data_IF_239114098631
#
_entry.id   IF_239114098631
#
_cell.length_a   1.000
_cell.length_b   1.000
_cell.length_c   1.000
_cell.angle_alpha   90.00
_cell.angle_beta   90.00
_cell.angle_gamma   90.00
#
_symmetry.space_group_name_H-M   'P 1'
#
loop_
_entity.id
_entity.type
_entity.pdbx_description
1 polymer ?
#
# COMPACT_ATOMS: atom_id res chain seq x y z
N UNK A 1 41.03 -39.57 20.36
CA UNK A 1 40.76 -39.77 18.94
C UNK A 1 39.03 -38.93 18.40
N UNK A 2 39.73 -37.86 18.27
CA UNK A 2 39.49 -37.52 17.00
C UNK A 2 38.29 -37.33 15.97
N UNK A 3 36.96 -36.58 16.89
CA UNK A 3 35.83 -36.49 15.88
C UNK A 3 35.61 -34.93 16.40
N UNK A 4 36.38 -33.75 16.71
CA UNK A 4 36.31 -32.68 16.49
C UNK A 4 37.59 -31.95 15.95
N UNK A 5 36.94 -31.71 14.53
CA UNK A 5 37.86 -31.15 13.83
C UNK A 5 37.23 -30.75 12.23
N UNK A 6 35.63 -30.51 12.27
CA UNK A 6 35.10 -30.54 10.58
C UNK A 6 33.66 -29.30 10.87
N UNK A 7 33.64 -28.53 11.47
CA UNK A 7 32.54 -27.63 11.72
C UNK A 7 33.52 -26.02 11.49
N UNK A 8 35.14 -25.96 10.80
CA UNK A 8 35.51 -24.56 10.60
C UNK A 8 35.88 -24.21 9.20
N UNK A 9 35.39 -24.95 8.79
CA UNK A 9 35.36 -24.33 7.04
C UNK A 9 34.37 -24.26 6.46
N UNK A 10 34.10 -22.88 5.73
CA UNK A 10 33.15 -22.88 4.82
C UNK A 10 31.77 -22.45 5.18
N UNK A 11 31.60 -21.28 5.75
CA UNK A 11 30.76 -20.42 5.20
C UNK A 11 31.76 -18.93 4.76
N UNK A 12 31.98 -19.17 3.25
CA UNK A 12 32.36 -17.83 2.79
C UNK A 12 31.10 -16.84 2.94
N UNK A 13 31.10 -15.57 3.78
CA UNK A 13 30.44 -15.11 4.09
C UNK A 13 30.82 -14.14 2.47
N UNK A 14 30.05 -14.24 1.62
CA UNK A 14 30.31 -13.68 0.18
C UNK A 14 30.33 -12.11 0.70
N UNK A 15 31.18 -11.34 0.57
CA UNK A 15 30.77 -10.05 0.74
C UNK A 15 29.07 -9.31 0.93
N UNK A 16 28.59 -8.77 1.51
CA UNK A 16 27.48 -8.70 1.17
C UNK A 16 27.40 -7.57 0.12
N UNK A 17 26.46 -7.59 -1.08
CA UNK A 17 26.86 -6.90 -2.08
C UNK A 17 27.08 -5.56 -1.68
N UNK A 18 27.99 -4.81 -2.47
CA UNK A 18 27.98 -3.29 -2.28
C UNK A 18 27.51 -2.02 -2.79
N UNK A 19 26.47 -1.28 -2.69
CA UNK A 19 25.49 -0.80 -3.44
C UNK A 19 26.23 0.79 -3.33
N UNK A 20 27.73 1.19 -4.14
CA UNK A 20 28.06 2.34 -3.87
C UNK A 20 27.80 3.10 -4.68
N UNK A 21 27.06 2.96 -6.13
CA UNK A 21 25.94 3.69 -6.58
C UNK A 21 24.86 4.69 -5.77
N UNK A 22 24.14 3.52 -5.22
CA UNK A 22 23.39 3.84 -4.31
C UNK A 22 23.86 4.84 -3.02
N UNK A 23 24.58 4.54 -2.86
CA UNK A 23 25.49 5.01 -1.53
C UNK A 23 25.99 6.39 -1.57
N UNK A 24 26.41 6.30 -2.25
CA UNK A 24 26.72 7.89 -3.31
C UNK A 24 25.23 8.59 -3.29
N UNK A 25 24.83 8.55 -4.11
CA UNK A 25 23.30 8.91 -4.31
C UNK A 25 22.65 9.43 -3.28
N UNK A 26 22.34 8.33 -2.20
CA UNK A 26 21.99 9.28 -0.50
C UNK A 26 22.42 9.51 -0.12
N UNK A 27 24.17 9.89 -0.04
CA UNK A 27 24.96 10.19 0.16
C UNK A 27 24.25 12.15 -0.63
N UNK A 28 24.53 12.30 -1.77
CA UNK A 28 24.40 13.09 -2.27
C UNK A 28 23.00 14.06 -1.71
N UNK A 29 21.89 13.34 -1.16
CA UNK A 29 20.57 14.03 -1.21
C UNK A 29 20.87 13.93 0.28
N UNK A 30 21.49 14.12 1.38
CA UNK A 30 21.78 13.41 2.59
C UNK A 30 20.76 12.64 3.50
N UNK A 31 20.31 11.87 2.32
CA UNK A 31 19.67 10.15 3.26
C UNK A 31 20.72 9.99 4.03
N UNK A 32 20.00 8.85 4.80
CA UNK A 32 21.06 8.00 5.57
C UNK A 32 20.26 6.28 4.67
N UNK A 33 21.89 6.06 4.09
CA UNK A 33 21.57 4.45 4.06
C UNK A 33 21.80 3.18 4.71
N UNK A 34 21.65 2.70 4.80
CA UNK A 34 21.77 1.22 5.86
C UNK A 34 21.80 -0.19 4.73
N UNK A 35 22.24 -1.01 5.11
CA UNK A 35 22.65 -2.04 4.30
C UNK A 35 22.25 -2.82 5.40
N UNK A 36 21.35 -3.77 5.25
CA UNK A 36 20.92 -5.12 5.95
C UNK A 36 22.44 -6.51 6.12
N UNK A 37 22.26 -6.28 7.58
CA UNK A 37 23.07 -7.65 7.92
C UNK A 37 23.03 -8.45 7.65
N UNK A 38 23.65 -9.57 7.24
CA UNK A 38 23.12 -11.14 7.14
C UNK A 38 21.86 -11.31 6.32
N UNK A 39 21.79 -10.07 5.65
CA UNK A 39 20.14 -10.83 4.61
C UNK A 39 20.43 -9.76 3.44
N UNK A 40 19.68 -10.05 2.62
CA UNK A 40 19.20 -9.24 1.29
C UNK A 40 18.81 -8.05 1.46
N UNK A 41 19.33 -7.05 1.15
CA UNK A 41 18.74 -5.83 1.13
C UNK A 41 19.31 -4.41 1.51
N UNK A 42 19.24 -3.41 1.89
CA UNK A 42 19.31 -2.22 2.33
C UNK A 42 17.50 -1.35 2.33
N UNK A 43 18.01 0.05 3.29
CA UNK A 43 17.12 0.93 3.68
C UNK A 43 17.58 1.82 3.50
N UNK A 44 16.95 3.42 2.80
CA UNK A 44 17.15 4.25 2.86
C UNK A 44 16.20 5.45 3.19
N UNK A 45 16.61 6.46 4.44
CA UNK A 45 15.75 7.02 4.86
C UNK A 45 15.94 8.50 4.91
N UNK A 46 14.68 9.09 4.96
CA UNK A 46 14.78 10.49 3.76
C UNK A 46 13.56 11.43 4.36
N UNK A 47 13.54 12.62 4.19
CA UNK A 47 12.20 13.52 4.15
C UNK A 47 11.96 14.20 3.38
N UNK A 48 10.88 14.46 3.06
CA UNK A 48 9.72 15.59 2.49
C UNK A 48 9.02 16.60 3.29
N UNK A 49 9.75 17.67 3.09
CA UNK A 49 9.79 18.98 4.01
C UNK A 49 10.22 18.19 5.62
N UNK A 50 8.94 18.40 6.35
CA UNK A 50 8.55 17.53 8.04
C UNK A 50 9.04 16.04 7.66
N UNK A 51 8.08 15.50 6.85
CA UNK A 51 7.99 14.55 6.68
C UNK A 51 8.52 13.29 6.16
N UNK A 52 8.89 12.48 7.53
CA UNK A 52 10.24 11.50 7.00
C UNK A 52 9.48 10.39 6.17
N UNK A 53 10.03 10.17 5.72
CA UNK A 53 9.78 8.36 4.56
C UNK A 53 10.78 7.69 4.74
N UNK A 54 10.78 6.52 4.91
CA UNK A 54 11.73 4.95 4.83
C UNK A 54 11.11 4.54 3.07
N UNK A 55 12.35 3.81 2.69
CA UNK A 55 12.67 3.31 1.46
C UNK A 55 13.17 1.94 2.21
N UNK A 56 12.69 0.28 1.49
CA UNK A 56 13.51 -0.66 2.08
C UNK A 56 13.48 -1.45 0.46
N UNK A 57 14.58 -2.17 -0.01
CA UNK A 57 14.73 -3.25 -0.71
C UNK A 57 15.43 -4.09 -0.42
N UNK A 58 14.54 -5.55 -0.59
CA UNK A 58 14.72 -7.08 -0.39
C UNK A 58 13.81 -7.43 -0.19
N UNK A 59 13.92 -8.99 0.77
CA UNK A 59 12.77 -9.87 0.23
C UNK A 59 11.30 -9.76 0.26
N UNK A 60 10.62 -10.33 -0.70
CA UNK A 60 9.40 -9.97 -0.64
C UNK A 60 8.26 -10.53 0.64
N UNK A 61 7.42 -9.67 0.76
CA UNK A 61 6.44 -9.62 2.26
C UNK A 61 5.10 -10.05 1.69
N UNK A 62 4.78 -10.06 0.20
CA UNK A 62 3.44 -10.63 0.04
C UNK A 62 4.08 -11.85 -1.39
N UNK A 63 3.12 -12.51 -1.23
CA UNK A 63 3.28 -14.09 -1.83
C UNK A 63 2.87 -13.20 -3.46
N UNK A 64 1.64 -12.34 -3.88
CA UNK A 64 2.04 -12.14 -5.30
C UNK A 64 3.00 -10.81 -5.75
N UNK A 65 4.21 -10.77 -4.67
CA UNK A 65 5.15 -10.26 -5.46
C UNK A 65 6.19 -11.33 -5.50
N UNK A 66 6.58 -11.21 -6.95
CA UNK A 66 8.01 -12.85 -7.75
C UNK A 66 9.39 -11.52 -7.14
N UNK A 67 10.14 -11.98 -6.93
CA UNK A 67 11.81 -11.58 -6.61
C UNK A 67 11.74 -10.84 -5.80
N UNK A 68 13.02 -9.55 -5.91
CA UNK A 68 13.00 -8.84 -4.62
C UNK A 68 12.06 -7.51 -4.32
N UNK A 69 11.72 -7.38 -3.73
CA UNK A 69 10.31 -5.71 -3.51
C UNK A 69 11.18 -4.46 -2.69
N UNK A 70 11.06 -3.29 -3.86
CA UNK A 70 10.38 -2.15 -3.09
C UNK A 70 9.52 -1.64 -2.64
N UNK A 71 10.13 -1.27 -0.87
CA UNK A 71 8.83 -0.58 -0.03
C UNK A 71 9.27 0.50 0.15
N UNK A 72 8.13 1.70 -0.14
CA UNK A 72 8.18 3.18 0.92
C UNK A 72 7.57 3.24 1.37
N UNK A 73 7.60 3.55 2.77
CA UNK A 73 6.32 4.13 3.75
C UNK A 73 6.91 5.46 4.09
N UNK A 74 5.19 6.36 5.22
CA UNK A 74 5.44 7.26 5.45
C UNK A 74 4.84 7.00 6.26
N UNK A 75 4.55 7.86 7.55
CA UNK A 75 3.51 8.13 8.21
C UNK A 75 3.20 9.35 7.63
N UNK A 76 2.02 9.40 7.90
CA UNK A 76 1.21 10.50 7.41
C UNK A 76 0.10 11.11 8.01
N UNK A 77 -0.16 12.53 8.56
CA UNK A 77 -0.98 12.97 9.38
C UNK A 77 -2.74 12.83 8.64
N UNK A 78 -2.98 11.91 7.99
CA UNK A 78 -4.03 11.46 8.04
C UNK A 78 -5.41 10.65 9.02
N UNK A 79 -6.25 10.48 8.75
CA UNK A 79 -7.50 9.90 9.87
C UNK A 79 -7.16 8.45 9.79
N UNK A 80 -7.20 7.74 10.88
CA UNK A 80 -6.69 6.52 11.03
C UNK A 80 -7.47 5.09 10.36
N UNK A 81 -9.22 5.90 10.09
CA UNK A 81 -9.95 4.96 9.16
C UNK A 81 -10.05 5.06 8.14
N UNK A 82 -9.34 5.72 7.24
CA UNK A 82 -8.66 6.26 5.78
C UNK A 82 -8.24 5.33 5.45
N UNK A 83 -9.10 4.13 4.40
CA UNK A 83 -8.68 3.33 3.81
C UNK A 83 -8.77 3.50 2.68
N UNK A 84 -7.46 3.55 1.77
CA UNK A 84 -7.29 3.42 -0.13
C UNK A 84 -6.22 2.63 -0.38
N UNK A 85 -6.89 1.91 -1.45
CA UNK A 85 -5.94 1.37 -2.15
C UNK A 85 -5.75 1.37 -3.81
N UNK A 86 -4.75 1.94 -4.36
CA UNK A 86 -4.71 1.76 -5.64
C UNK A 86 -3.58 0.84 -6.41
N UNK A 87 -3.99 -0.07 -7.62
CA UNK A 87 -3.47 -1.42 -8.06
C UNK A 87 -3.15 -1.29 -9.09
N UNK A 88 -2.19 -2.15 -9.91
CA UNK A 88 -2.51 -2.37 -11.29
C UNK A 88 -3.75 -3.40 -11.04
N UNK A 89 -4.53 -3.01 -12.44
CA UNK A 89 -5.50 -3.67 -13.15
C UNK A 89 -5.20 -5.26 -13.15
N UNK A 90 -4.31 -5.73 -13.60
CA UNK A 90 -3.67 -7.51 -13.98
C UNK A 90 -3.86 -7.95 -12.33
N UNK A 91 -3.13 -7.12 -11.15
CA UNK A 91 -2.69 -7.69 -9.76
C UNK A 91 -4.49 -7.62 -9.44
N UNK A 92 -5.24 -6.69 -9.56
CA UNK A 92 -6.67 -6.36 -9.37
C UNK A 92 -7.48 -8.14 -9.21
N UNK A 93 -7.25 -8.28 -10.77
CA UNK A 93 -7.97 -9.08 -11.27
C UNK A 93 -7.75 -10.36 -10.99
N UNK A 94 -6.37 -10.69 -10.26
CA UNK A 94 -5.97 -12.17 -9.85
C UNK A 94 -6.08 -12.20 -8.59
N UNK A 95 -6.05 -11.22 -7.60
CA UNK A 95 -6.87 -11.29 -6.53
C UNK A 95 -8.36 -11.49 -6.01
N UNK A 96 -8.85 -11.04 -6.95
CA UNK A 96 -10.16 -11.01 -6.91
C UNK A 96 -10.26 -12.84 -7.45
N UNK A 97 -9.80 -13.24 -8.77
CA UNK A 97 -9.83 -14.82 -8.68
C UNK A 97 -9.77 -15.29 -7.09
N UNK A 98 -8.34 -15.02 -6.87
CA UNK A 98 -8.15 -15.64 -5.48
C UNK A 98 -8.62 -15.92 -4.57
N UNK A 99 -9.77 -14.46 -4.32
CA UNK A 99 -10.85 -14.16 -3.29
C UNK A 99 -12.30 -15.37 -3.50
N UNK A 100 -12.26 -15.43 -4.92
CA UNK A 100 -13.44 -16.08 -5.52
C UNK A 100 -13.35 -17.98 -5.00
N UNK A 101 -12.19 -17.66 -5.31
CA UNK A 101 -11.83 -19.61 -5.16
C UNK A 101 -11.39 -19.58 -3.95
N UNK A 102 -11.15 -18.99 -3.04
CA UNK A 102 -11.10 -19.28 -1.33
C UNK A 102 -12.95 -19.27 -0.97
N UNK A 103 -13.74 -18.86 -1.58
CA UNK A 103 -14.76 -18.62 -1.44
C UNK A 103 -15.73 -19.64 -1.52
N UNK A 104 -15.63 -20.31 -3.01
CA UNK A 104 -16.08 -21.40 -3.73
C UNK A 104 -15.65 -22.82 -3.00
N UNK A 105 -14.60 -22.72 -2.81
CA UNK A 105 -13.65 -23.89 -2.35
C UNK A 105 -13.56 -24.73 -0.49
N UNK A 106 -14.98 -23.52 -0.50
CA UNK A 106 -15.97 -23.95 0.95
C UNK A 106 -14.52 -24.22 2.27
N UNK A 107 -13.70 -23.27 2.00
CA UNK A 107 -12.67 -23.07 3.37
C UNK A 107 -13.89 -22.86 4.41
N UNK A 108 -14.28 -23.31 5.24
CA UNK A 108 -15.33 -23.78 6.40
C UNK A 108 -14.35 -23.57 7.63
N UNK A 109 -13.75 -22.51 7.96
CA UNK A 109 -12.89 -22.14 9.39
C UNK A 109 -11.54 -21.35 8.89
N UNK A 110 -11.44 -20.14 9.98
CA UNK A 110 -11.13 -19.39 10.07
C UNK A 110 -10.35 -18.35 8.48
N UNK A 111 -11.69 -17.29 8.36
CA UNK A 111 -10.63 -16.03 7.53
C UNK A 111 -9.81 -15.81 9.01
N UNK A 112 -8.68 -16.30 8.38
CA UNK A 112 -7.25 -16.04 9.16
C UNK A 112 -6.72 -14.95 9.48
N UNK A 113 -5.96 -14.00 9.87
CA UNK A 113 -5.18 -12.90 9.63
C UNK A 113 -4.57 -13.04 8.70
N UNK A 114 -4.45 -13.79 8.10
CA UNK A 114 -3.87 -14.22 6.62
C UNK A 114 -3.89 -13.37 5.68
N UNK A 115 -5.01 -13.44 5.46
CA UNK A 115 -5.64 -13.10 4.15
C UNK A 115 -4.87 -10.89 3.60
N UNK A 116 -4.17 -10.56 3.30
CA UNK A 116 -4.02 -9.43 3.24
C UNK A 116 -4.82 -8.48 3.11
N UNK A 117 -4.62 -7.03 3.53
CA UNK A 117 -5.28 -6.15 4.43
C UNK A 117 -5.91 -5.30 2.20
N UNK A 118 -5.21 -5.44 1.16
CA UNK A 118 -5.53 -5.63 0.07
C UNK A 118 -6.37 -6.39 -0.78
N UNK A 119 -6.52 -7.67 -0.53
CA UNK A 119 -7.76 -8.50 -0.35
C UNK A 119 -8.84 -8.12 -0.19
N UNK A 120 -9.01 -8.27 0.78
CA UNK A 120 -10.03 -7.97 1.63
C UNK A 120 -10.95 -6.67 1.18
N UNK A 121 -10.15 -5.44 1.33
CA UNK A 121 -11.06 -3.92 0.55
C UNK A 121 -11.58 -4.32 -0.51
N UNK A 122 -10.63 -5.52 -1.79
CA UNK A 122 -11.55 -5.63 -3.05
C UNK A 122 -12.98 -5.85 -3.07
N UNK A 123 -13.36 -6.14 -2.01
CA UNK A 123 -14.53 -7.08 -1.79
C UNK A 123 -15.27 -6.04 -0.85
N UNK A 124 -14.75 -5.15 0.06
CA UNK A 124 -15.32 -4.88 0.74
C UNK A 124 -15.63 -3.10 0.85
N UNK A 125 -14.60 -2.48 -0.34
CA UNK A 125 -15.09 -1.00 -0.79
C UNK A 125 -15.54 -0.44 -2.14
N UNK A 126 -15.83 0.40 -2.45
CA UNK A 126 -16.70 0.46 -3.78
C UNK A 126 -15.35 1.45 -4.26
N UNK A 127 -15.40 0.37 -5.91
CA UNK A 127 -14.25 0.89 -6.62
C UNK A 127 -14.99 2.26 -7.20
N UNK A 128 -13.78 3.01 -8.08
CA UNK A 128 -13.34 3.64 -9.17
C UNK A 128 -14.39 3.27 -10.35
N UNK A 129 -15.47 4.23 -10.77
CA UNK A 129 -15.81 4.04 -12.14
C UNK A 129 -14.52 4.16 -12.94
N UNK A 130 -14.51 3.76 -14.72
CA UNK A 130 -13.71 4.39 -15.44
C UNK A 130 -13.90 5.50 -15.82
N UNK A 131 -15.40 6.40 -15.55
CA UNK A 131 -15.24 7.75 -15.92
C UNK A 131 -14.38 8.34 -15.12
N UNK A 132 -14.62 7.93 -13.80
CA UNK A 132 -13.60 8.68 -12.41
C UNK A 132 -12.14 8.68 -12.51
N UNK A 133 -11.88 7.42 -13.31
CA UNK A 133 -10.46 6.90 -12.97
C UNK A 133 -9.76 7.70 -14.36
N UNK A 134 -10.49 7.95 -15.78
CA UNK A 134 -10.36 8.64 -16.89
C UNK A 134 -9.07 7.83 -17.49
N UNK A 135 -7.67 8.26 -17.59
CA UNK A 135 -6.49 8.08 -18.32
C UNK A 135 -6.09 6.62 -17.64
N UNK A 136 -6.51 6.91 -15.85
CA UNK A 136 -5.79 5.35 -15.26
C UNK A 136 -6.64 4.40 -15.24
N UNK A 137 -7.85 4.17 -16.11
CA UNK A 137 -9.27 3.59 -16.09
C UNK A 137 -8.13 2.47 -17.19
N UNK A 138 -7.22 2.53 -17.94
CA UNK A 138 -7.00 0.81 -18.59
C UNK A 138 -5.67 -0.08 -17.81
N UNK A 139 -5.06 0.73 -17.10
CA UNK A 139 -3.96 0.20 -15.84
C UNK A 139 -4.31 -0.08 -14.56
N UNK A 140 -4.92 0.57 -13.57
CA UNK A 140 -5.12 0.80 -12.67
C UNK A 140 -6.51 0.83 -12.05
N UNK A 141 -6.75 0.12 -11.05
CA UNK A 141 -8.22 0.14 -10.27
C UNK A 141 -7.86 0.77 -8.94
N UNK A 142 -8.78 1.70 -8.51
CA UNK A 142 -8.66 2.31 -7.43
C UNK A 142 -9.86 1.99 -6.47
N UNK A 143 -9.59 1.97 -4.95
CA UNK A 143 -10.82 1.67 -4.29
C UNK A 143 -10.82 2.35 -2.89
N UNK A 144 -11.66 2.70 -2.09
CA UNK A 144 -11.86 3.42 -0.59
C UNK A 144 -13.13 3.04 0.12
N UNK A 145 -12.84 3.54 1.31
CA UNK A 145 -13.87 3.34 2.41
C UNK A 145 -14.56 5.12 2.16
N UNK A 146 -13.39 5.75 1.68
CA UNK A 146 -13.97 7.56 1.12
C UNK A 146 -13.89 7.61 -0.12
N UNK A 147 -14.89 7.03 -0.76
CA UNK A 147 -14.71 7.45 -2.15
C UNK A 147 -14.69 9.00 -2.89
N UNK A 148 -15.19 9.75 -2.14
CA UNK A 148 -14.54 11.82 -2.51
C UNK A 148 -13.42 12.12 -2.31
N UNK A 149 -12.85 11.77 -1.32
CA UNK A 149 -11.54 11.59 -0.80
C UNK A 149 -10.25 10.70 -2.02
N UNK A 150 -10.66 9.93 -2.51
CA UNK A 150 -9.84 9.06 -3.83
C UNK A 150 -9.86 10.13 -4.53
N UNK A 151 -10.93 10.23 -5.06
CA UNK A 151 -11.40 11.30 -6.51
C UNK A 151 -10.22 12.21 -6.48
N UNK A 152 -10.53 13.05 -5.24
CA UNK A 152 -9.92 14.36 -5.05
C UNK A 152 -8.17 14.29 -5.04
N UNK A 153 -7.93 12.74 -4.37
CA UNK A 153 -6.21 12.41 -4.32
C UNK A 153 -5.77 12.20 -6.00
N UNK A 154 -6.70 11.72 -6.52
CA UNK A 154 -6.21 11.31 -8.13
C UNK A 154 -6.60 12.34 -8.95
N UNK A 155 -7.10 13.37 -8.97
CA UNK A 155 -7.65 14.45 -9.46
C UNK A 155 -5.99 15.17 -9.74
N UNK A 156 -5.30 15.43 -8.88
CA UNK A 156 -4.49 15.84 -9.01
C UNK A 156 -3.17 15.45 -9.88
N UNK A 157 -1.59 15.95 -9.82
CA UNK A 157 -0.21 15.06 -10.04
C UNK A 157 -0.16 13.81 -10.08
N UNK A 158 -0.79 13.33 -8.71
CA UNK A 158 -0.92 11.98 -8.92
C UNK A 158 -0.91 10.81 -9.67
N UNK A 159 -2.56 10.96 -10.47
CA UNK A 159 -2.99 10.71 -11.43
C UNK A 159 -1.89 10.65 -12.79
N UNK A 160 -1.75 11.51 -13.52
CA UNK A 160 -0.51 11.94 -14.12
C UNK A 160 1.36 11.04 -13.73
N UNK A 161 1.37 10.98 -12.47
CA UNK A 161 2.92 9.97 -12.15
C UNK A 161 2.39 9.16 -12.27
N UNK A 162 1.26 7.77 -11.80
CA UNK A 162 0.97 6.67 -12.06
C UNK A 162 0.94 6.32 -13.33
N UNK A 163 0.18 7.01 -14.58
CA UNK A 163 -0.06 7.26 -15.56
C UNK A 163 1.72 7.02 -16.39
N UNK A 164 2.30 7.69 -16.34
CA UNK A 164 3.69 8.12 -16.52
C UNK A 164 4.69 6.70 -16.21
N UNK A 165 4.44 5.68 -15.26
CA UNK A 165 5.10 4.79 -14.66
C UNK A 165 4.93 3.40 -16.00
N UNK A 166 6.34 2.68 -16.12
CA UNK A 166 6.45 1.89 -17.26
C UNK A 166 6.90 0.84 -16.51
N UNK A 167 5.99 0.25 -16.17
CA UNK A 167 5.80 -1.23 -15.48
C UNK A 167 5.14 -1.82 -16.06
N UNK A 168 5.66 -3.13 -16.45
CA UNK A 168 4.79 -4.51 -16.91
C UNK A 168 3.73 -4.81 -16.38
N UNK A 169 2.50 -4.64 -17.12
CA UNK A 169 0.89 -5.34 -16.18
C UNK A 169 1.22 -6.51 -15.18
N UNK A 170 2.19 -6.87 -15.13
CA UNK A 170 2.54 -8.39 -14.35
C UNK A 170 2.97 -7.99 -13.06
N UNK A 171 3.69 -6.77 -13.46
CA UNK A 171 4.58 -6.65 -12.28
C UNK A 171 3.71 -5.43 -11.04
N UNK A 172 3.32 -6.40 -9.67
CA UNK A 172 2.95 -5.75 -9.02
C UNK A 172 3.43 -4.22 -8.45
N UNK A 173 2.23 -3.26 -8.56
CA UNK A 173 1.84 -1.66 -8.25
C UNK A 173 0.91 -1.98 -7.14
N UNK A 174 1.61 -1.67 -5.83
CA UNK A 174 0.50 -1.33 -4.75
C UNK A 174 0.43 0.06 -3.47
N UNK A 175 -0.26 1.14 -4.23
CA UNK A 175 -0.08 2.61 -3.12
C UNK A 175 -1.29 2.09 -2.45
N UNK A 176 -1.34 2.32 -1.40
CA UNK A 176 -2.01 2.29 -0.22
C UNK A 176 -2.22 3.37 1.21
N UNK A 177 -2.95 3.56 1.87
CA UNK A 177 -3.57 4.52 2.60
C UNK A 177 -4.09 3.26 3.93
N UNK A 178 -3.37 3.49 4.92
CA UNK A 178 -4.08 2.56 5.52
C UNK A 178 -3.26 3.07 7.28
N UNK A 179 -4.73 3.21 8.09
CA UNK A 179 -3.82 3.30 9.72
C UNK A 179 -3.04 4.87 9.61
N UNK A 180 -3.21 5.36 8.72
CA UNK A 180 -2.14 7.19 8.90
C UNK A 180 -1.50 6.94 8.28
N UNK A 181 -1.37 5.84 7.33
CA UNK A 181 0.33 5.34 6.71
C UNK A 181 0.24 5.18 5.25
N UNK A 182 0.99 5.95 4.73
CA UNK A 182 1.06 6.12 3.02
C UNK A 182 2.30 4.91 2.73
N UNK A 183 1.96 3.96 1.73
CA UNK A 183 2.68 3.08 1.62
C UNK A 183 2.69 2.71 -0.44
N UNK A 184 4.14 2.67 -0.53
CA UNK A 184 4.28 2.06 -1.84
C UNK A 184 4.76 1.01 -1.80
N UNK A 185 4.07 -0.39 -2.45
CA UNK A 185 4.85 -1.86 -3.16
C UNK A 185 5.16 -1.39 -4.52
N UNK A 186 6.50 -2.25 -4.35
CA UNK A 186 6.74 -3.00 -6.45
C UNK A 186 7.80 -3.94 -6.02
N UNK A 187 7.22 -4.67 -7.27
CA UNK A 187 8.17 -5.72 -7.68
C UNK A 187 9.48 -4.82 -8.66
N UNK A 188 11.03 -5.17 -7.47
CA UNK A 188 12.14 -4.95 -8.01
C UNK A 188 12.81 -5.79 -8.15
N UNK A 189 13.20 -6.61 -9.50
CA UNK A 189 14.38 -7.19 -9.60
C UNK A 189 15.80 -7.59 -9.03
N UNK A 190 16.15 -6.11 -9.32
CA UNK A 190 16.91 -5.94 -8.93
C UNK A 190 17.03 -4.39 -8.60
N UNK A 191 18.14 -3.42 -7.64
CA UNK A 191 18.22 -2.66 -7.31
C UNK A 191 18.75 -1.62 -7.85
N UNK A 192 18.05 -1.42 -9.20
CA UNK A 192 18.32 -0.32 -10.22
C UNK A 192 18.19 1.05 -9.69
N UNK A 193 18.98 2.10 -9.72
CA UNK A 193 19.14 3.34 -9.04
C UNK A 193 18.11 4.17 -9.94
N UNK A 194 17.66 4.20 -11.46
CA UNK A 194 16.48 4.78 -12.00
C UNK A 194 15.02 4.39 -11.60
N UNK A 195 15.41 3.28 -12.01
CA UNK A 195 13.91 2.89 -10.90
C UNK A 195 13.28 3.12 -9.48
N UNK A 196 14.43 3.09 -8.76
CA UNK A 196 14.67 3.47 -7.57
C UNK A 196 13.82 5.34 -7.07
N UNK A 197 14.83 5.66 -8.27
CA UNK A 197 14.23 7.48 -8.17
C UNK A 197 12.81 7.58 -8.09
N UNK A 198 12.48 7.20 -10.05
CA UNK A 198 11.13 7.22 -10.53
C UNK A 198 10.43 6.43 -9.56
N UNK A 199 10.42 5.45 -8.38
CA UNK A 199 9.85 5.31 -7.59
C UNK A 199 9.08 6.00 -6.24
N UNK A 200 10.60 6.62 -5.99
CA UNK A 200 11.00 7.77 -4.83
C UNK A 200 10.16 9.04 -5.41
N UNK A 201 10.37 9.34 -6.36
CA UNK A 201 9.26 10.55 -7.07
C UNK A 201 7.71 10.05 -7.22
N UNK A 202 7.16 9.53 -7.50
CA UNK A 202 5.93 8.64 -7.75
C UNK A 202 5.25 8.63 -5.79
N UNK A 203 6.05 8.00 -5.36
CA UNK A 203 5.78 8.21 -3.55
C UNK A 203 5.72 9.64 -3.02
N UNK A 204 6.82 10.02 -3.69
CA UNK A 204 6.43 12.35 -2.79
C UNK A 204 5.52 12.57 -3.52
N UNK A 205 5.07 12.10 -4.70
CA UNK A 205 3.99 12.72 -5.45
C UNK A 205 2.84 12.44 -4.60
N UNK A 206 2.40 10.97 -4.88
CA UNK A 206 1.85 10.76 -3.41
C UNK A 206 1.40 11.37 -1.90
N UNK A 207 2.43 11.40 -1.24
CA UNK A 207 2.44 12.20 -0.20
C UNK A 207 1.96 13.90 0.10
N UNK A 208 2.61 14.44 -1.20
CA UNK A 208 1.94 16.12 -1.46
C UNK A 208 0.41 15.81 -1.72
N UNK A 209 0.19 14.91 -2.75
CA UNK A 209 -1.27 14.91 -2.95
C UNK A 209 -2.33 14.46 -1.61
N UNK A 210 -1.56 13.51 -0.84
CA UNK A 210 -2.56 13.29 0.29
C UNK A 210 -2.72 14.19 1.19
N UNK A 211 -1.56 15.19 1.55
CA UNK A 211 -1.44 16.28 2.01
C UNK A 211 -2.45 17.20 1.76
N UNK A 212 -3.06 17.58 0.04
CA UNK A 212 -3.73 18.66 -0.41
C UNK A 212 -5.37 17.79 -0.49
N UNK A 213 -5.49 16.43 -0.36
CA UNK A 213 -7.23 16.01 -0.28
C UNK A 213 -7.07 16.16 0.80
N UNK A 214 -6.38 15.84 2.07
CA UNK A 214 -6.91 15.95 3.82
C UNK A 214 -6.94 17.71 4.15
N UNK A 215 -6.32 18.39 3.36
CA UNK A 215 -6.51 20.00 3.32
C UNK A 215 -7.84 21.03 2.89
N UNK A 216 -8.35 19.50 1.63
CA UNK A 216 -9.39 20.02 1.35
C UNK A 216 -10.84 19.72 1.82
N UNK A 217 -10.76 19.24 3.20
CA UNK A 217 -11.80 19.52 3.98
C UNK A 217 -12.48 18.17 3.58
N UNK A 218 -12.46 16.96 2.91
CA UNK A 218 -12.55 16.27 2.10
C UNK A 218 -13.26 14.78 3.26
N UNK A 219 -14.70 14.73 3.44
CA UNK A 219 -15.20 14.00 4.68
C UNK A 219 -14.58 12.57 4.88
N UNK A 220 -13.60 12.09 5.70
CA UNK A 220 -14.05 10.28 5.95
C UNK A 220 -15.23 10.28 6.56
N UNK A 221 -16.37 10.16 5.79
CA UNK A 221 -17.20 9.45 6.08
C UNK A 221 -17.29 8.21 7.45
N UNK A 222 -17.19 8.50 8.70
CA UNK A 222 -16.95 7.60 9.48
C UNK A 222 -18.23 6.62 9.51
N UNK A 223 -18.83 5.67 9.44
CA UNK A 223 -19.82 5.13 9.57
C UNK A 223 -20.22 4.93 11.24
N UNK A 224 -21.25 6.29 11.56
CA UNK A 224 -21.36 6.17 12.95
C UNK A 224 -22.53 5.64 12.87
N UNK A 225 -21.84 4.47 14.22
CA UNK A 225 -22.88 3.49 14.64
C UNK A 225 -23.50 4.31 15.80
N UNK A 226 -24.40 5.42 15.00
CA UNK A 226 -25.41 5.73 15.85
C UNK A 226 -26.27 4.98 15.81
N UNK A 227 -27.20 4.16 16.68
CA UNK A 227 -28.51 3.30 17.01
C UNK A 227 -29.89 4.18 16.53
N UNK A 228 -30.17 3.98 14.81
CA UNK A 228 -31.55 4.94 14.88
C UNK A 228 -32.79 4.31 15.91
N UNK A 229 -32.64 5.31 16.79
CA UNK A 229 -33.62 5.94 18.09
C UNK A 229 -35.06 5.31 17.11
N UNK A 230 -35.24 3.96 17.48
CA UNK A 230 -36.83 3.96 17.14
C UNK A 230 -37.68 5.06 17.41
N UNK A 231 -38.01 5.53 16.62
CA UNK A 231 -39.72 6.29 16.32
C UNK A 231 -40.03 5.86 17.53
N UNK A 232 -40.16 6.09 18.74
CA UNK A 232 -41.43 5.55 20.39
C UNK A 232 -42.71 6.56 19.43
N UNK A 233 -43.51 6.19 18.25
CA UNK A 233 -44.63 6.55 17.75
C UNK A 233 -45.36 6.24 19.34
N UNK A 234 -46.13 7.31 20.06
CA UNK A 234 -46.79 7.68 21.14
C UNK A 234 -47.81 7.13 20.73
N UNK A 235 -48.19 6.27 22.07
CA UNK A 235 -49.32 5.64 22.43
C UNK A 235 -50.24 7.16 22.56
N UNK A 236 -51.33 7.26 21.92
CA UNK A 236 -52.40 7.95 22.77
C UNK A 236 -53.35 7.11 23.62
N UNK A 237 -53.13 8.00 24.62
CA UNK A 237 -54.74 7.17 26.16
C UNK A 237 -55.69 7.67 25.52
N UNK A 238 -56.74 7.45 24.97
CA UNK A 238 -57.67 7.77 25.15
C UNK A 238 -59.02 6.63 24.14
N UNK A 239 -59.69 5.90 24.62
CA UNK A 239 -61.10 5.51 25.18
C UNK A 239 -61.52 4.75 26.15
N UNK A 240 -62.31 5.43 26.85
CA UNK A 240 -63.58 5.12 27.64
C UNK A 240 -64.85 5.15 26.96
N UNK A 241 -65.59 4.04 26.58
CA UNK A 241 -66.94 4.20 26.61
C UNK A 241 -67.85 3.80 27.44
N UNK A 242 -68.74 4.82 28.04
CA UNK A 242 -70.27 4.75 28.50
C UNK A 242 -70.58 3.39 28.89
#
# INVERSE_FOLDING_TARGET
MLQGLKRWFSSRTSPAPEWPELVAWAESRQFAFRGVRDAEGFVVEGRLGAQPWRLEWGPPQRSYVKGAELRLRAEMALPSELQVLVLNRRLQEEMERAVFDQYVEGVQTRIDNQTPPEMRWIVMFPKLAGSELGALRERFAALANAKPWLVSWLEGPLATALGATRLPPESPVVLMVARGRLTLRLALPSPDLREIETALRLFETAMRESRRAASAGTEVDSPSTQPSLWSASAMSPDARPE
#
